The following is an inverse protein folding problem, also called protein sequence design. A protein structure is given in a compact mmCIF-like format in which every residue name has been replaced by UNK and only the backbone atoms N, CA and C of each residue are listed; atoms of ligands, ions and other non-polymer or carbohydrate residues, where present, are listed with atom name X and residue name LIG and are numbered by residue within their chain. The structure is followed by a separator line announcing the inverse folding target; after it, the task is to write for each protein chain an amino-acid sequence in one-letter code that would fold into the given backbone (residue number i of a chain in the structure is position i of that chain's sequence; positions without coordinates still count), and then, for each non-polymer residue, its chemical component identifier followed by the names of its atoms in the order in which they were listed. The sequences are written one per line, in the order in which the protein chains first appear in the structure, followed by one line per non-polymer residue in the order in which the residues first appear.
data_IF_140891001257
#
_entry.id   IF_140891001257
#
_cell.length_a   1.000
_cell.length_b   1.000
_cell.length_c   1.000
_cell.angle_alpha   90.00
_cell.angle_beta   90.00
_cell.angle_gamma   90.00
#
_symmetry.space_group_name_H-M   'P 1'
#
loop_
_entity.id
_entity.type
_entity.pdbx_description
1 polymer ?
#
# COMPACT_ATOMS: atom_id res chain seq x y z
N UNK A 1 -9.94 -11.44 0.00
CA UNK A 1 -10.01 -10.37 0.85
C UNK A 1 -9.56 -9.20 -0.30
N UNK A 2 -10.30 -8.02 -0.69
CA UNK A 2 -9.43 -6.93 -1.51
C UNK A 2 -8.31 -6.18 -1.10
N UNK A 3 -8.17 -6.10 -2.16
CA UNK A 3 -6.13 -5.14 -1.32
C UNK A 3 -6.62 -3.67 -0.71
N UNK A 4 -6.15 -3.23 0.00
CA UNK A 4 -5.98 -2.21 0.61
C UNK A 4 -5.10 -1.12 0.39
N UNK A 5 -3.98 -1.31 -0.61
CA UNK A 5 -3.65 -0.56 -1.08
C UNK A 5 -3.18 -0.44 -2.69
N UNK A 6 -3.21 0.65 -3.30
CA UNK A 6 -2.78 0.72 -5.04
C UNK A 6 -1.76 1.80 -5.24
N UNK A 7 -1.79 1.47 -6.48
CA UNK A 7 -0.64 2.72 -6.89
C UNK A 7 -1.57 4.10 -7.64
N UNK A 8 -1.11 5.06 -7.62
CA UNK A 8 -1.76 6.00 -8.54
C UNK A 8 -0.47 6.89 -8.88
N UNK A 9 -0.67 7.13 -10.44
CA UNK A 9 0.60 7.86 -10.79
C UNK A 9 0.19 9.31 -10.51
N UNK A 10 1.32 10.26 -9.80
CA UNK A 10 1.07 11.25 -10.02
C UNK A 10 1.88 12.37 -10.66
N UNK A 11 2.99 11.66 -11.26
CA UNK A 11 3.80 12.77 -12.38
C UNK A 11 4.55 11.65 -13.11
N UNK A 12 4.38 11.79 -14.50
CA UNK A 12 5.36 10.53 -15.01
C UNK A 12 6.83 9.92 -14.14
N UNK A 13 6.41 8.89 -13.97
CA UNK A 13 7.52 8.12 -13.93
C UNK A 13 7.94 8.35 -12.03
N UNK A 14 6.96 8.87 -11.95
CA UNK A 14 6.77 8.99 -9.69
C UNK A 14 4.83 8.51 -9.50
N UNK A 15 5.22 7.50 -8.28
CA UNK A 15 4.30 6.69 -8.04
C UNK A 15 4.10 7.08 -6.82
N UNK A 16 2.75 6.96 -6.17
CA UNK A 16 2.38 6.79 -4.85
C UNK A 16 1.58 5.62 -4.46
N UNK A 17 1.38 5.35 -3.46
CA UNK A 17 1.02 4.26 -2.88
C UNK A 17 -0.42 4.77 -1.80
N UNK A 18 -1.04 4.18 -2.42
CA UNK A 18 -2.91 5.07 -1.41
C UNK A 18 -3.89 3.96 -0.85
N UNK A 19 -4.15 3.97 0.20
CA UNK A 19 -4.93 3.28 1.18
C UNK A 19 -6.06 3.73 0.36
N UNK A 20 -7.24 2.77 -0.22
CA UNK A 20 -8.33 2.53 -0.99
C UNK A 20 -9.41 3.20 0.18
N UNK A 21 -9.38 2.77 1.11
CA UNK A 21 -10.28 3.41 2.25
C UNK A 21 -10.29 4.86 2.72
N UNK A 22 -8.77 5.29 2.71
CA UNK A 22 -8.77 6.75 3.04
C UNK A 22 -8.43 7.96 2.07
N UNK A 23 -8.55 7.15 0.82
CA UNK A 23 -8.05 7.74 -0.59
C UNK A 23 -6.89 9.02 -0.20
N UNK A 24 -5.82 8.87 0.42
CA UNK A 24 -4.49 9.10 1.60
C UNK A 24 -3.33 8.32 0.89
N UNK A 25 -2.70 9.18 0.85
CA UNK A 25 -0.92 8.29 0.52
C UNK A 25 -0.86 7.98 1.93
N UNK A 26 -0.41 6.32 2.11
CA UNK A 26 -0.67 5.44 3.08
C UNK A 26 1.05 6.13 3.82
N UNK A 27 0.89 5.23 4.68
CA UNK A 27 2.35 5.68 5.91
C UNK A 27 2.83 4.59 6.33
N UNK A 28 4.05 4.42 6.03
CA UNK A 28 4.88 3.36 6.59
C UNK A 28 6.15 3.55 7.01
N UNK A 29 6.00 3.41 8.32
CA UNK A 29 7.52 3.47 9.35
C UNK A 29 7.54 5.16 9.21
N UNK A 30 6.33 5.97 9.28
CA UNK A 30 6.46 7.43 9.45
C UNK A 30 7.30 8.14 7.95
N UNK A 31 7.07 7.23 7.60
CA UNK A 31 6.93 7.73 6.21
C UNK A 31 6.17 7.95 4.99
N UNK A 32 5.94 9.37 4.29
CA UNK A 32 4.24 9.06 3.32
C UNK A 32 5.28 8.16 1.66
N UNK A 33 4.81 7.36 1.31
CA UNK A 33 4.97 6.47 0.59
C UNK A 33 4.44 7.35 -1.23
N UNK A 34 5.16 8.32 -1.49
CA UNK A 34 4.55 9.16 -2.17
C UNK A 34 6.24 9.22 -3.43
N UNK A 35 6.14 9.41 -4.68
CA UNK A 35 7.31 9.91 -5.09
C UNK A 35 8.58 8.52 -5.67
N UNK A 36 7.74 7.23 -5.44
CA UNK A 36 8.44 6.51 -5.60
C UNK A 36 8.44 6.36 -7.26
N UNK A 37 9.73 5.48 -7.63
CA UNK A 37 10.10 5.08 -9.07
C UNK A 37 8.85 3.88 -9.54
N UNK A 38 8.81 3.38 -10.52
CA UNK A 38 7.73 2.48 -11.18
C UNK A 38 8.06 1.16 -10.54
N UNK A 39 9.43 0.00 -10.24
CA UNK A 39 9.80 -0.28 -10.17
C UNK A 39 9.38 -0.86 -8.37
N UNK A 40 10.17 0.08 -7.84
CA UNK A 40 10.11 0.32 -6.53
C UNK A 40 8.54 0.04 -5.75
N UNK A 41 7.83 1.30 -6.63
CA UNK A 41 5.99 1.34 -6.10
C UNK A 41 5.58 0.20 -6.14
N UNK A 42 5.47 -1.10 -7.20
CA UNK A 42 5.22 -2.28 -7.46
C UNK A 42 5.60 -3.42 -6.70
N UNK A 43 6.70 -3.18 -6.14
CA UNK A 43 7.63 -4.28 -5.51
C UNK A 43 6.91 -4.13 -4.09
N UNK A 44 6.61 -2.65 -3.29
CA UNK A 44 5.92 -1.94 -2.05
C UNK A 44 4.51 -2.65 -2.01
N UNK A 45 4.35 -2.04 -3.15
CA UNK A 45 2.49 -2.29 -2.74
C UNK A 45 2.08 -3.57 -2.74
N UNK A 46 2.61 -4.73 -3.33
CA UNK A 46 2.67 -6.31 -3.34
C UNK A 46 3.09 -6.39 -1.40
N UNK A 47 3.66 -6.49 -1.43
CA UNK A 47 4.63 -6.18 -0.38
C UNK A 47 3.71 -5.89 0.98
N UNK A 48 2.83 -4.63 1.10
CA UNK A 48 1.91 -3.93 1.72
C UNK A 48 1.01 -4.75 2.01
N UNK A 49 0.16 -5.24 0.37
CA UNK A 49 -1.13 -5.68 0.58
C UNK A 49 -1.16 -7.47 1.36
N UNK A 50 -0.06 -8.03 0.92
CA UNK A 50 0.61 -9.26 1.20
C UNK A 50 0.41 -9.11 2.84
N UNK A 51 1.12 -8.07 3.61
CA UNK A 51 1.05 -8.15 5.13
C UNK A 51 -0.08 -7.34 5.71
N UNK A 52 -0.97 -6.88 4.82
CA UNK A 52 -2.51 -6.37 5.22
C UNK A 52 -3.31 -7.57 5.40
N UNK A 53 -3.11 -8.57 3.89
CA UNK A 53 -3.94 -9.67 4.24
C UNK A 53 -4.03 -10.81 5.77
N UNK A 54 -2.37 -10.76 5.52
CA UNK A 54 -2.10 -11.72 6.91
C UNK A 54 -2.33 -11.34 8.46
N UNK A 55 -2.06 -10.20 8.21
CA UNK A 55 -3.17 -9.25 9.43
C UNK A 55 -4.30 -9.57 9.95
N UNK A 56 -4.75 -9.14 8.56
CA UNK A 56 -6.69 -9.62 8.98
C UNK A 56 -7.13 -10.99 9.45
N UNK A 57 -6.51 -11.72 8.40
CA UNK A 57 -6.45 -13.29 8.78
C UNK A 57 -6.43 -13.42 10.19
N UNK A 58 -5.41 -13.32 10.79
CA UNK A 58 -4.64 -13.53 12.51
C UNK A 58 -6.37 -12.48 13.08
N UNK A 59 -6.59 -11.37 12.73
CA UNK A 59 -7.29 -11.21 13.38
C UNK A 59 -8.80 -11.59 13.66
N UNK A 60 -9.07 -12.13 12.36
CA UNK A 60 -10.09 -13.16 11.96
C UNK A 60 -9.96 -14.21 13.12
N UNK A 61 -9.10 -14.99 12.98
CA UNK A 61 -8.74 -16.12 13.86
C UNK A 61 -8.38 -15.78 15.31
N UNK A 62 -8.27 -14.61 15.61
CA UNK A 62 -8.71 -14.38 17.28
C UNK A 62 -10.02 -13.60 18.29
N UNK A 63 -10.93 -13.10 16.38
CA UNK A 63 -12.09 -13.42 17.35
C UNK A 63 -13.04 -14.50 17.02
#
# INVERSE_FOLDING_TARGET
MANRYTLRMELPQSWSIIDVFTGQPAVVRQKVMVGMGPREAEDMVVQMNVRDVKRRERAERKA
#
